data_IF_013849251771
#
_entry.id   IF_013849251771
#
_cell.length_a   1.000
_cell.length_b   1.000
_cell.length_c   1.000
_cell.angle_alpha   90.00
_cell.angle_beta   90.00
_cell.angle_gamma   90.00
#
_symmetry.space_group_name_H-M   'P 1'
#
loop_
_entity.id
_entity.type
_entity.pdbx_description
1 polymer ?
#
# COMPACT_ATOMS: atom_id res chain seq x y z
N UNK A 1 -2.89 15.10 -0.76
CA UNK A 1 -1.77 13.96 -1.95
C UNK A 1 -0.96 13.12 -0.97
N UNK A 2 -0.03 12.23 -1.00
CA UNK A 2 0.51 11.71 -0.25
C UNK A 2 1.83 11.90 -0.51
N UNK A 3 3.35 11.74 -0.09
CA UNK A 3 4.48 12.19 -0.61
C UNK A 3 5.57 10.95 0.10
N UNK A 4 6.54 10.96 -0.32
CA UNK A 4 7.48 10.44 0.06
C UNK A 4 8.91 11.08 0.19
N UNK A 5 8.85 12.19 0.75
CA UNK A 5 9.80 13.26 1.21
C UNK A 5 9.89 13.00 2.45
N UNK A 6 11.02 12.85 2.71
CA UNK A 6 11.82 12.60 3.95
C UNK A 6 11.93 11.07 4.16
N UNK A 7 11.99 10.33 3.70
CA UNK A 7 12.24 8.65 3.88
C UNK A 7 12.41 8.15 2.36
N UNK A 8 13.67 6.75 3.01
CA UNK A 8 14.16 6.10 1.99
C UNK A 8 13.79 4.99 1.78
N UNK A 9 12.67 4.48 2.78
CA UNK A 9 11.89 3.01 2.34
C UNK A 9 10.86 3.05 1.55
N UNK A 10 10.77 4.24 1.08
CA UNK A 10 9.36 4.40 -0.46
C UNK A 10 7.82 4.63 0.59
N UNK A 11 7.99 4.62 1.80
CA UNK A 11 6.97 4.73 2.09
C UNK A 11 6.03 5.61 1.73
N UNK A 12 4.71 6.20 1.41
CA UNK A 12 4.25 7.31 0.98
C UNK A 12 3.93 7.78 2.50
N UNK A 13 3.47 8.93 2.77
CA UNK A 13 3.23 9.48 4.02
C UNK A 13 2.13 11.14 3.98
N UNK A 14 1.49 11.11 4.77
CA UNK A 14 0.62 12.59 4.50
C UNK A 14 0.31 13.19 5.86
N UNK A 15 0.47 14.43 6.25
CA UNK A 15 -0.32 15.07 6.99
C UNK A 15 -1.77 14.62 7.89
N UNK A 16 -1.89 14.84 8.85
CA UNK A 16 -3.25 14.55 9.18
C UNK A 16 -3.98 15.74 10.22
N UNK A 17 -3.09 17.41 9.60
CA UNK A 17 -4.08 18.35 10.31
C UNK A 17 -3.05 19.32 8.95
N UNK A 18 -3.85 20.59 9.09
CA UNK A 18 -3.23 21.44 7.92
C UNK A 18 -2.01 21.74 8.24
N UNK A 19 -1.42 21.92 9.18
CA UNK A 19 0.07 22.83 9.62
C UNK A 19 0.50 21.61 10.30
N UNK A 20 1.34 20.16 9.46
CA UNK A 20 2.56 19.46 10.06
C UNK A 20 3.53 20.02 10.39
N UNK A 21 4.12 21.19 10.17
CA UNK A 21 5.33 21.75 10.80
C UNK A 21 4.81 22.23 12.69
N UNK A 22 3.93 22.62 12.81
CA UNK A 22 3.11 22.67 14.06
C UNK A 22 2.81 21.58 14.63
N UNK A 23 2.13 20.94 14.22
CA UNK A 23 1.64 19.69 14.92
C UNK A 23 2.11 18.39 14.67
N UNK A 24 2.67 18.09 13.53
CA UNK A 24 3.59 16.98 13.76
C UNK A 24 3.15 15.60 13.09
N UNK A 25 1.83 15.57 13.67
CA UNK A 25 0.98 14.78 13.30
C UNK A 25 0.76 13.79 11.61
N UNK A 26 1.09 12.70 11.15
CA UNK A 26 0.84 11.97 10.29
C UNK A 26 0.30 10.90 9.94
N UNK A 27 0.44 9.93 9.01
CA UNK A 27 -0.51 8.79 8.97
C UNK A 27 0.68 8.14 7.27
N UNK A 28 0.65 6.90 7.53
CA UNK A 28 1.24 6.32 6.02
C UNK A 28 -0.26 5.99 5.42
N UNK A 29 0.15 6.47 3.82
CA UNK A 29 -0.89 5.99 2.91
C UNK A 29 -1.07 4.74 2.91
N UNK A 30 -1.91 4.19 2.53
CA UNK A 30 -2.08 2.62 1.87
C UNK A 30 -1.67 2.78 0.66
N UNK A 31 -0.63 2.77 0.06
CA UNK A 31 -0.36 2.76 -1.28
C UNK A 31 -0.30 1.34 -1.07
N UNK A 32 -0.88 0.86 -1.70
CA UNK A 32 -0.78 -1.25 -2.14
C UNK A 32 0.46 -1.54 -2.89
N UNK A 33 0.83 -0.69 -3.61
CA UNK A 33 2.22 -1.51 -4.23
C UNK A 33 3.11 -1.09 -3.90
N UNK A 34 3.42 -0.65 -2.88
CA UNK A 34 5.07 -0.54 -2.19
C UNK A 34 5.50 -1.91 -1.00
N UNK A 35 4.30 -2.61 -0.64
CA UNK A 35 4.45 -3.64 0.55
C UNK A 35 3.51 -4.44 0.39
N UNK A 36 3.01 -5.71 1.10
CA UNK A 36 2.35 -6.32 1.28
C UNK A 36 2.27 -6.33 2.61
N UNK A 37 0.61 -6.61 3.06
CA UNK A 37 1.00 -6.84 4.39
C UNK A 37 0.47 -8.47 4.82
N UNK A 38 0.93 -9.11 5.92
CA UNK A 38 0.45 -10.82 5.81
C UNK A 38 1.11 -11.25 4.91
N UNK A 39 0.71 -12.31 4.20
CA UNK A 39 0.94 -13.13 3.60
C UNK A 39 2.00 -14.08 3.40
N UNK A 40 2.79 -14.30 2.47
CA UNK A 40 4.33 -15.37 2.52
C UNK A 40 5.43 -14.36 1.89
N UNK A 41 4.74 -13.29 1.39
CA UNK A 41 5.83 -12.44 0.47
C UNK A 41 6.59 -11.35 1.24
N UNK A 42 7.07 -11.96 2.70
CA UNK A 42 7.87 -11.18 3.69
C UNK A 42 7.85 -9.20 3.06
N UNK A 43 6.76 -8.83 2.85
CA UNK A 43 6.78 -7.65 2.79
C UNK A 43 7.15 -7.01 1.49
N UNK A 44 7.27 -7.76 0.72
CA UNK A 44 7.59 -7.46 -0.72
C UNK A 44 6.45 -6.92 -1.59
N UNK A 45 6.70 -5.58 -2.26
CA UNK A 45 5.61 -4.86 -2.97
C UNK A 45 5.16 -5.92 -3.99
N UNK A 46 3.53 -5.41 -4.34
CA UNK A 46 2.57 -6.46 -5.03
C UNK A 46 3.64 -6.29 -6.47
N UNK A 47 3.28 -7.48 -7.13
CA UNK A 47 3.84 -7.42 -8.98
C UNK A 47 2.64 -6.81 -9.54
N UNK A 48 2.52 -6.00 -10.26
CA UNK A 48 1.76 -5.69 -11.22
C UNK A 48 2.04 -5.74 -12.63
N UNK A 49 1.49 -6.55 -14.13
CA UNK A 49 0.14 -7.17 -13.78
C UNK A 49 0.67 -8.81 -13.28
N UNK A 50 -0.29 -9.15 -12.35
CA UNK A 50 0.27 -10.07 -12.00
C UNK A 50 -0.94 -11.53 -12.24
N UNK A 51 -0.73 -12.67 -12.24
CA UNK A 51 -1.72 -13.72 -13.43
C UNK A 51 -2.14 -14.62 -11.79
N UNK A 52 -3.42 -14.78 -11.78
CA UNK A 52 -4.19 -15.70 -10.63
C UNK A 52 -5.47 -16.41 -11.63
N UNK A 53 -5.57 -18.01 -11.79
CA UNK A 53 -6.81 -18.49 -12.46
C UNK A 53 -6.94 -17.70 -13.82
N UNK A 54 -5.48 -17.94 -14.54
CA UNK A 54 -5.43 -17.44 -15.83
C UNK A 54 -6.51 -15.91 -15.86
N UNK A 55 -6.59 -14.68 -14.84
CA UNK A 55 -6.82 -13.92 -15.07
C UNK A 55 -6.11 -12.49 -14.76
N UNK A 56 -5.73 -11.62 -15.46
CA UNK A 56 -4.26 -10.41 -14.88
C UNK A 56 -5.05 -9.30 -14.39
N UNK A 57 -4.55 -9.17 -13.00
CA UNK A 57 -5.13 -8.26 -12.40
C UNK A 57 -3.54 -6.98 -12.17
N UNK A 58 -4.22 -5.80 -12.56
CA UNK A 58 -3.33 -4.49 -12.18
C UNK A 58 -3.48 -4.19 -11.19
N UNK A 59 -3.97 -4.27 -10.32
CA UNK A 59 -4.23 -4.05 -8.71
C UNK A 59 -4.67 -5.50 -7.84
N UNK A 60 -4.26 -5.12 -6.30
CA UNK A 60 -4.77 -5.83 -5.28
C UNK A 60 -6.32 -6.11 -5.82
N UNK A 61 -6.49 -7.52 -5.12
CA UNK A 61 -7.68 -8.68 -5.36
C UNK A 61 -8.41 -8.65 -4.72
N UNK A 62 -9.48 -9.06 -4.02
CA UNK A 62 -10.43 -10.09 -3.05
C UNK A 62 -10.93 -11.29 -4.21
N UNK A 63 -10.73 -11.64 -5.26
CA UNK A 63 -10.65 -13.09 -5.76
C UNK A 63 -10.54 -14.25 -4.60
N UNK A 64 -11.48 -14.86 -5.21
CA UNK A 64 -10.70 -16.42 -4.18
C UNK A 64 -11.12 -16.14 -2.46
N UNK A 65 -11.45 -14.64 -2.14
CA UNK A 65 -11.49 -14.64 -0.30
C UNK A 65 -12.81 -14.38 -0.37
N UNK A 66 -13.32 -15.08 0.85
CA UNK A 66 -14.80 -14.41 1.50
C UNK A 66 -14.86 -13.72 2.49
N UNK A 67 -13.64 -13.30 2.81
CA UNK A 67 -13.46 -12.38 3.85
C UNK A 67 -13.17 -10.63 3.60
N UNK A 68 -13.03 -10.38 1.97
CA UNK A 68 -13.26 -9.23 1.62
C UNK A 68 -11.53 -8.72 1.69
N UNK A 69 -10.88 -9.43 2.04
CA UNK A 69 -9.76 -8.60 2.31
C UNK A 69 -9.16 -9.21 0.84
N UNK A 70 -8.44 -7.79 0.73
CA UNK A 70 -7.90 -7.64 -0.77
C UNK A 70 -6.17 -8.19 -0.42
N UNK A 71 -5.41 -8.76 -1.60
CA UNK A 71 -4.54 -9.82 -1.45
C UNK A 71 -3.57 -8.87 -3.05
#
# INVERSE_FOLDING_TARGET
>A
SCTTEGRTDGYRWCGTTEDYDRDKKYGFCPETAMSTVGGNSEGAPCVFPFTFLGNKYESCTSAGRSDGKMW
#
